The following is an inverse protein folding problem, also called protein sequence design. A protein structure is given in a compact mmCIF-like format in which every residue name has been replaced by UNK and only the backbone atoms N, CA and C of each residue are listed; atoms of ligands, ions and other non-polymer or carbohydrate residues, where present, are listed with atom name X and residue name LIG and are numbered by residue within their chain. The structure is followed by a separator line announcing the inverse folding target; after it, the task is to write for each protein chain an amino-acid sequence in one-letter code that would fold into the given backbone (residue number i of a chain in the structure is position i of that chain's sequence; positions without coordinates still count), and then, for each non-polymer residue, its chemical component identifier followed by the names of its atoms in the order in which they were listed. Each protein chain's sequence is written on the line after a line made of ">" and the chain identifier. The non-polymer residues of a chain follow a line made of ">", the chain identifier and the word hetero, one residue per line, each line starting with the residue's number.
data_IF_032140565549
#
_entry.id   IF_032140565549
#
_cell.length_a   1.000
_cell.length_b   1.000
_cell.length_c   1.000
_cell.angle_alpha   90.00
_cell.angle_beta   90.00
_cell.angle_gamma   90.00
#
_symmetry.space_group_name_H-M   'P 1'
#
loop_
_entity.id
_entity.type
_entity.pdbx_description
1 polymer ?
#
# COMPACT_ATOMS: atom_id res chain seq x y z
N UNK A 1 -21.34 6.12 -6.21
CA UNK A 1 -20.86 4.92 -6.33
C UNK A 1 -19.54 4.94 -5.91
N UNK A 2 -18.96 5.22 -7.12
CA UNK A 2 -17.58 5.96 -7.18
C UNK A 2 -16.50 6.23 -6.42
N UNK A 3 -17.14 7.60 -6.03
CA UNK A 3 -16.19 7.35 -4.42
C UNK A 3 -15.79 6.94 -3.30
N UNK A 4 -16.71 5.75 -3.17
CA UNK A 4 -16.81 4.73 -2.20
C UNK A 4 -15.33 3.79 -2.95
N UNK A 5 -14.93 3.42 -4.15
CA UNK A 5 -13.99 2.86 -4.81
C UNK A 5 -12.78 3.56 -4.46
N UNK A 6 -12.52 4.91 -4.52
CA UNK A 6 -11.65 5.93 -4.08
C UNK A 6 -10.95 5.22 -2.63
N UNK A 7 -12.37 6.07 -1.64
CA UNK A 7 -12.40 5.75 0.18
C UNK A 7 -11.82 4.24 0.55
N UNK A 8 -12.38 3.06 -0.05
CA UNK A 8 -12.05 1.44 0.17
C UNK A 8 -10.44 1.76 -0.37
N UNK A 9 -10.01 1.96 -1.10
CA UNK A 9 -8.71 1.88 -1.78
C UNK A 9 -7.79 2.48 -1.02
N UNK A 10 -8.16 3.76 -0.71
CA UNK A 10 -7.71 4.79 0.64
C UNK A 10 -7.21 4.03 1.80
N UNK A 11 -8.28 3.44 2.35
CA UNK A 11 -8.46 2.88 3.60
C UNK A 11 -7.37 1.57 3.22
N UNK A 12 -7.69 0.73 2.15
CA UNK A 12 -6.72 -0.41 1.75
C UNK A 12 -5.06 0.23 1.95
N UNK A 13 -4.76 1.06 1.39
CA UNK A 13 -3.43 1.94 0.97
C UNK A 13 -2.97 2.30 2.83
N UNK A 14 -3.81 3.00 3.22
CA UNK A 14 -3.45 3.08 4.94
C UNK A 14 -2.72 2.17 5.71
N UNK A 15 -4.36 1.37 5.37
CA UNK A 15 -3.83 0.01 6.64
C UNK A 15 -2.52 -0.63 5.63
N UNK A 16 -2.06 -0.45 4.94
CA UNK A 16 -0.63 -1.60 3.89
C UNK A 16 0.62 -0.88 5.03
N UNK A 17 0.57 0.03 4.92
CA UNK A 17 1.91 1.25 4.86
C UNK A 17 2.06 1.37 6.71
N UNK A 18 0.85 1.54 7.31
CA UNK A 18 0.76 1.60 8.97
C UNK A 18 1.10 0.36 9.83
N UNK A 19 0.65 -1.08 8.42
CA UNK A 19 0.84 -2.22 9.00
C UNK A 19 2.36 -2.48 9.12
N UNK A 20 2.87 -1.97 7.89
CA UNK A 20 4.51 -1.85 7.74
C UNK A 20 5.06 -1.35 8.95
N UNK A 21 4.73 -0.15 9.31
CA UNK A 21 5.19 0.79 9.94
C UNK A 21 5.43 -0.44 11.58
N UNK A 22 3.66 -0.67 11.80
CA UNK A 22 3.54 -1.75 13.15
C UNK A 22 4.53 -2.95 13.23
N UNK A 23 5.47 -3.32 11.73
CA UNK A 23 5.94 -4.38 11.68
C UNK A 23 7.97 -3.91 12.20
N UNK A 24 8.05 -2.39 11.98
CA UNK A 24 9.09 -1.56 13.19
C UNK A 24 9.10 -1.17 14.63
N UNK A 25 7.79 -1.31 14.80
CA UNK A 25 7.83 -1.84 16.35
C UNK A 25 7.60 -2.53 16.76
N UNK A 26 7.54 -3.69 16.39
CA UNK A 26 7.20 -5.19 17.12
C UNK A 26 7.86 -5.50 18.21
N UNK A 27 9.59 -5.20 17.68
CA UNK A 27 10.22 -5.78 19.31
C UNK A 27 10.29 -5.12 20.37
N UNK A 28 9.59 -3.74 20.10
CA UNK A 28 9.17 -3.20 21.65
C UNK A 28 8.03 -3.13 21.81
N UNK A 29 7.15 -3.43 20.98
CA UNK A 29 5.49 -3.43 21.67
C UNK A 29 5.72 -4.88 22.19
N UNK A 30 6.39 -6.10 21.63
CA UNK A 30 6.44 -7.41 22.31
C UNK A 30 6.48 -7.20 24.37
N UNK A 31 7.69 -6.92 24.40
CA UNK A 31 8.06 -6.32 26.01
C UNK A 31 6.83 -5.15 26.55
N UNK A 32 6.14 -4.34 25.66
CA UNK A 32 5.14 -3.47 26.87
C UNK A 32 4.36 -3.95 26.64
N UNK A 33 3.95 -4.99 26.14
CA UNK A 33 2.54 -5.83 26.26
C UNK A 33 1.32 -4.98 25.52
N UNK A 34 1.69 -3.92 24.54
CA UNK A 34 0.87 -3.32 23.36
C UNK A 34 0.23 -3.98 22.53
N UNK A 35 -0.94 -4.41 22.34
CA UNK A 35 -1.46 -5.26 21.47
C UNK A 35 -1.66 -4.57 19.76
N UNK A 36 -0.24 -4.50 19.23
CA UNK A 36 -0.38 -3.60 17.78
C UNK A 36 -0.56 -4.69 16.79
N UNK A 37 -1.25 -4.24 15.38
CA UNK A 37 -1.45 -4.76 14.19
C UNK A 37 -0.75 -6.11 14.15
N UNK A 38 0.60 -5.71 13.62
CA UNK A 38 1.79 -6.56 13.71
C UNK A 38 1.26 -8.14 14.53
N UNK A 39 1.12 -7.58 15.49
CA UNK A 39 1.05 -9.16 16.93
C UNK A 39 -0.16 -9.64 16.43
N UNK A 40 -1.88 -9.07 15.99
CA UNK A 40 -3.05 -9.60 15.68
C UNK A 40 -2.45 -10.23 14.41
N UNK A 41 -1.71 -10.03 13.45
CA UNK A 41 -1.63 -10.59 12.46
C UNK A 41 -0.56 -11.46 12.50
N UNK A 42 0.57 -11.49 13.63
CA UNK A 42 1.01 -12.51 13.59
C UNK A 42 2.18 -12.76 12.51
N UNK A 43 2.49 -14.23 12.20
CA UNK A 43 2.48 -14.67 11.19
C UNK A 43 2.18 -14.68 9.76
N UNK A 44 1.15 -13.72 9.69
CA UNK A 44 0.60 -13.41 8.56
C UNK A 44 0.28 -11.85 8.18
N UNK A 45 1.35 -11.34 8.76
CA UNK A 45 1.03 -9.58 8.55
C UNK A 45 1.28 -9.24 6.87
N UNK A 46 2.43 -10.15 6.38
CA UNK A 46 3.26 -10.56 5.34
C UNK A 46 1.62 -10.71 4.09
N UNK A 47 0.86 -11.74 4.42
CA UNK A 47 -0.08 -11.74 3.58
C UNK A 47 -1.11 -11.26 3.59
N UNK A 48 -1.49 -10.79 4.67
CA UNK A 48 -2.53 -9.52 4.59
C UNK A 48 -2.10 -8.41 3.80
N UNK A 49 -0.80 -7.68 4.31
CA UNK A 49 -0.32 -6.42 3.32
C UNK A 49 -0.51 -6.73 1.76
N UNK A 50 -0.47 -7.80 1.41
CA UNK A 50 -0.14 -7.98 -0.06
C UNK A 50 -1.99 -8.50 -0.08
N UNK A 51 -2.58 -8.93 0.30
CA UNK A 51 -4.35 -9.15 0.05
C UNK A 51 -4.55 -7.16 0.01
N UNK A 52 -4.14 -6.39 0.79
CA UNK A 52 -4.33 -5.45 0.70
C UNK A 52 -3.94 -4.88 -0.18
N UNK A 53 -2.61 -4.59 -0.51
CA UNK A 53 -2.33 -4.40 -1.75
C UNK A 53 -2.92 -4.38 -3.25
N UNK A 54 -3.30 -5.55 -2.97
CA UNK A 54 -4.15 -6.13 -4.12
C UNK A 54 -5.53 -5.65 -4.15
N UNK A 55 -6.13 -5.27 -3.03
CA UNK A 55 -7.58 -4.52 -3.34
C UNK A 55 -7.20 -3.42 -3.04
N UNK A 56 -6.06 -2.92 -2.84
CA UNK A 56 -5.88 -0.98 -3.28
C UNK A 56 -5.84 -1.00 -4.54
N UNK A 57 -5.25 -1.49 -5.44
CA UNK A 57 -4.81 -1.89 -7.11
C UNK A 57 -6.17 -2.10 -7.26
N UNK A 58 -7.12 -3.17 -7.20
CA UNK A 58 -7.87 -3.93 -7.75
C UNK A 58 -9.29 -2.57 -7.36
N UNK A 59 -9.43 -1.76 -6.83
CA UNK A 59 -9.99 -0.52 -6.25
C UNK A 59 -9.76 0.70 -7.24
N UNK A 60 -8.86 1.08 -7.26
CA UNK A 60 -8.10 2.18 -7.94
C UNK A 60 -8.53 1.95 -9.64
N UNK A 61 -8.38 0.59 -10.03
CA UNK A 61 -8.64 -0.07 -10.71
C UNK A 61 -10.02 0.89 -11.70
N UNK A 62 -10.61 0.06 -11.00
CA UNK A 62 -11.88 0.10 -10.90
C UNK A 62 -12.49 1.19 -11.03
N UNK A 63 -11.96 2.25 -9.87
CA UNK A 63 -12.50 4.02 -9.85
C UNK A 63 -11.79 4.44 -11.17
N UNK A 64 -10.37 4.35 -11.80
CA UNK A 64 -10.34 4.62 -13.24
C UNK A 64 -11.19 4.13 -14.07
N UNK A 65 -11.59 3.19 -14.24
CA UNK A 65 -12.74 3.13 -15.70
C UNK A 65 -13.72 3.76 -14.85
N UNK A 66 -14.31 3.56 -14.04
CA UNK A 66 -15.57 4.17 -13.63
C UNK A 66 -15.17 5.74 -14.08
N UNK A 67 -14.21 6.68 -13.99
CA UNK A 67 -14.10 7.94 -13.87
C UNK A 67 -13.27 8.28 -15.42
N UNK A 68 -13.05 7.06 -16.51
CA UNK A 68 -12.68 7.51 -17.76
C UNK A 68 -11.08 7.53 -18.15
N UNK A 69 -10.72 7.16 -16.91
CA UNK A 69 -9.31 7.44 -16.90
C UNK A 69 -8.19 6.75 -18.09
N UNK A 70 -7.58 7.63 -18.71
CA UNK A 70 -6.60 7.26 -19.94
C UNK A 70 -5.32 5.97 -19.42
N UNK A 71 -4.59 6.02 -20.55
CA UNK A 71 -3.26 4.83 -20.43
C UNK A 71 -2.42 5.18 -19.55
N UNK A 72 -2.49 6.57 -18.90
CA UNK A 72 -1.08 7.21 -18.13
C UNK A 72 -1.80 6.58 -16.41
N UNK A 73 -2.92 6.75 -16.48
CA UNK A 73 -3.17 6.00 -15.47
C UNK A 73 -2.96 4.37 -15.15
N UNK A 74 -3.50 4.00 -16.15
CA UNK A 74 -3.26 2.36 -16.13
C UNK A 74 -1.54 2.29 -15.83
N UNK A 75 -1.13 2.96 -16.73
CA UNK A 75 0.62 2.51 -16.26
C UNK A 75 1.24 3.22 -14.91
N UNK A 76 0.19 4.16 -14.66
CA UNK A 76 0.78 4.28 -12.85
C UNK A 76 0.54 3.40 -11.65
N UNK A 77 -0.90 2.90 -12.16
CA UNK A 77 -1.09 1.78 -11.65
C UNK A 77 -0.33 0.42 -11.82
N UNK A 78 0.73 -0.18 -12.95
CA UNK A 78 1.58 -0.73 -13.34
C UNK A 78 2.92 -0.88 -12.15
N UNK A 79 3.27 0.41 -12.47
CA UNK A 79 3.98 1.22 -11.40
C UNK A 79 3.90 0.76 -10.07
N UNK A 80 2.55 1.39 -9.61
CA UNK A 80 2.33 0.94 -8.34
C UNK A 80 2.41 -0.24 -7.72
N UNK A 81 2.21 -1.33 -8.64
CA UNK A 81 2.12 -2.65 -8.39
C UNK A 81 3.76 -3.33 -8.09
N UNK A 82 4.46 -2.67 -9.31
CA UNK A 82 5.52 -2.84 -9.01
C UNK A 82 6.93 -2.80 -7.87
N UNK A 83 5.99 -1.47 -7.49
CA UNK A 83 6.86 -1.01 -5.69
C UNK A 83 5.88 -1.65 -5.00
N UNK A 84 4.70 -2.24 -4.76
CA UNK A 84 4.09 -2.94 -4.23
C UNK A 84 5.35 -4.11 -3.73
N UNK A 85 5.32 -5.14 -5.07
CA UNK A 85 6.08 -6.33 -5.50
C UNK A 85 7.88 -6.40 -4.65
N UNK A 86 8.15 -4.53 -4.50
CA UNK A 86 9.53 -4.27 -4.23
C UNK A 86 9.41 -4.11 -2.33
N UNK A 87 8.24 -3.50 -1.84
CA UNK A 87 7.67 -3.03 -0.49
C UNK A 87 7.34 -4.90 0.21
N UNK A 88 6.80 -5.87 -0.85
CA UNK A 88 6.83 -7.08 -0.23
C UNK A 88 8.50 -8.04 -0.12
N UNK A 89 9.08 -7.35 -1.10
CA UNK A 89 10.62 -8.07 -0.94
C UNK A 89 11.48 -7.73 0.00
N UNK A 90 11.62 -6.07 0.36
CA UNK A 90 11.66 -5.86 1.65
C UNK A 90 11.31 -5.95 3.17
N UNK A 91 9.81 -6.30 3.43
CA UNK A 91 9.59 -6.67 4.38
C UNK A 91 9.28 -8.20 4.73
N UNK A 92 10.18 -9.07 3.64
CA UNK A 92 10.06 -10.76 3.80
C UNK A 92 11.17 -11.10 4.83
N UNK A 93 11.59 -10.59 5.55
CA UNK A 93 12.95 -10.56 6.56
C UNK A 93 12.28 -10.28 8.01
N UNK A 94 11.54 -9.23 7.83
CA UNK A 94 10.85 -8.33 8.64
C UNK A 94 11.46 -7.87 9.58
N UNK A 95 12.74 -7.52 9.18
CA UNK A 95 13.84 -6.58 9.75
C UNK A 95 13.27 -4.75 9.68
N UNK A 96 13.66 -4.58 11.20
CA UNK A 96 13.04 -3.14 11.44
C UNK A 96 13.62 -1.87 10.38
N UNK A 97 14.52 -2.37 9.99
CA UNK A 97 14.95 -1.39 9.04
C UNK A 97 14.41 -1.33 7.60
N UNK A 98 14.67 -3.01 7.32
CA UNK A 98 13.70 -3.35 6.11
C UNK A 98 12.40 -2.78 5.87
N UNK A 99 11.67 -2.47 7.13
CA UNK A 99 10.24 -2.26 7.28
C UNK A 99 10.07 -1.22 7.15
N UNK A 100 10.99 -0.21 7.80
CA UNK A 100 10.98 1.46 8.27
C UNK A 100 11.05 1.77 6.51
N UNK A 101 12.19 1.45 6.17
CA UNK A 101 12.34 1.68 4.41
C UNK A 101 11.37 1.69 3.64
N UNK A 102 10.72 0.37 3.68
CA UNK A 102 9.25 -0.10 2.75
C UNK A 102 8.43 1.27 3.24
N UNK A 103 8.34 1.53 4.31
CA UNK A 103 7.61 2.23 5.19
C UNK A 103 7.54 4.06 4.13
N UNK A 104 8.60 4.85 3.96
CA UNK A 104 9.08 5.74 3.67
C UNK A 104 8.88 5.66 2.23
N UNK A 105 9.40 4.32 1.62
CA UNK A 105 9.58 3.89 0.26
C UNK A 105 7.79 4.18 0.19
N UNK A 106 6.75 3.81 0.49
CA UNK A 106 5.49 4.20 -0.27
C UNK A 106 5.25 5.34 -0.44
N UNK A 107 5.95 6.22 0.17
CA UNK A 107 5.26 7.82 -0.59
C UNK A 107 5.77 7.84 -2.41
N UNK A 108 6.48 7.00 -2.85
CA UNK A 108 6.96 6.91 -4.61
C UNK A 108 5.64 5.99 -5.05
N UNK A 109 4.69 5.41 -4.62
CA UNK A 109 3.27 4.91 -4.36
C UNK A 109 2.80 5.48 -4.73
N UNK A 110 2.20 6.94 -3.98
CA UNK A 110 1.42 7.66 -4.01
C UNK A 110 1.76 9.19 -4.76
N UNK A 111 2.77 9.12 -5.31
CA UNK A 111 3.71 10.02 -6.22
C UNK A 111 3.05 9.03 -7.53
N UNK A 112 3.12 7.87 -7.86
CA UNK A 112 3.29 7.78 -9.04
C UNK A 112 1.70 7.41 -9.81
N UNK A 113 0.88 7.33 -8.49
CA UNK A 113 -0.57 7.73 -9.12
C UNK A 113 -1.42 9.00 -8.83
N UNK A 114 -0.90 9.97 -8.17
CA UNK A 114 -0.70 11.39 -8.54
C UNK A 114 -0.06 11.77 -9.84
N UNK A 115 0.57 11.27 -10.34
CA UNK A 115 1.49 12.02 -11.74
C UNK A 115 0.38 10.99 -12.57
N UNK A 116 -0.07 9.79 -12.66
CA UNK A 116 -1.32 9.15 -13.55
C UNK A 116 -2.41 9.97 -13.51
N UNK A 117 -2.63 10.53 -12.48
CA UNK A 117 -3.89 11.50 -12.50
C UNK A 117 -3.67 12.80 -13.22
N UNK A 118 -2.24 13.60 -12.84
CA UNK A 118 -1.80 14.61 -13.55
C UNK A 118 -1.62 14.62 -14.59
N UNK A 119 -1.22 13.75 -15.26
CA UNK A 119 -0.55 13.62 -17.12
C UNK A 119 -2.01 13.09 -17.99
N UNK A 120 -2.91 12.23 -17.18
CA UNK A 120 -4.30 12.40 -17.67
C UNK A 120 -5.15 13.59 -17.88
N UNK A 121 -5.15 14.89 -16.67
CA UNK A 121 -5.89 15.96 -16.72
C UNK A 121 -4.46 16.92 -18.17
N UNK A 122 -3.00 16.67 -17.68
CA UNK A 122 -2.61 17.62 -18.75
C UNK A 122 -1.98 17.05 -19.92
N UNK A 123 -2.64 16.38 -20.74
CA UNK A 123 -2.37 15.70 -21.86
C UNK A 123 -3.87 15.53 -22.85
#
# INVERSE_FOLDING_TARGET
>A
ATLWLIFLGNICWVVTYDTMYAMVDRDDDIPAGVKSTAILFGRHDRLIIAILQILCLLTLCLAGRAFALGAWFNLSLGVSAALFGYHQYLIRRRERDACFKAFLHNNWTGLAILLGIVLHYGG
#
